data_IF_621870716641
#
_entry.id   IF_621870716641
#
_cell.length_a   1.000
_cell.length_b   1.000
_cell.length_c   1.000
_cell.angle_alpha   90.00
_cell.angle_beta   90.00
_cell.angle_gamma   90.00
#
_symmetry.space_group_name_H-M   'P 1'
#
loop_
_entity.id
_entity.type
_entity.pdbx_description
1 polymer ?
#
# COMPACT_ATOMS: atom_id res chain seq x y z
N UNK A 1 18.92 11.82 25.07
CA UNK A 1 17.35 12.11 24.49
C UNK A 1 17.52 11.75 23.50
N UNK A 2 17.12 10.38 22.91
CA UNK A 2 16.94 9.70 21.08
C UNK A 2 15.87 10.16 20.84
N UNK A 3 15.55 10.71 20.06
CA UNK A 3 14.45 11.08 19.53
C UNK A 3 13.77 10.31 18.91
N UNK A 4 12.60 10.06 19.31
CA UNK A 4 11.61 9.23 18.14
C UNK A 4 11.46 9.50 16.83
N UNK A 5 12.07 8.45 15.48
CA UNK A 5 11.97 8.45 14.72
C UNK A 5 13.94 8.31 14.18
N UNK A 6 14.61 8.37 14.79
CA UNK A 6 15.74 7.69 15.24
C UNK A 6 16.04 5.97 15.09
N UNK A 7 14.70 5.81 14.01
CA UNK A 7 14.75 4.33 13.68
C UNK A 7 15.97 4.01 13.18
N UNK A 8 16.71 3.00 13.78
CA UNK A 8 17.70 2.10 12.85
C UNK A 8 17.09 1.11 11.61
N UNK A 9 16.90 1.84 10.50
CA UNK A 9 16.60 0.70 9.38
C UNK A 9 16.86 -0.68 9.57
N UNK A 10 17.29 -1.01 10.45
CA UNK A 10 18.06 -2.07 10.51
C UNK A 10 17.29 -3.45 11.16
N UNK A 11 16.40 -2.96 11.54
CA UNK A 11 15.42 -4.07 12.22
C UNK A 11 14.64 -4.80 11.88
N UNK A 12 14.24 -4.72 10.46
CA UNK A 12 13.74 -6.05 9.43
C UNK A 12 14.43 -6.50 8.47
N UNK A 13 15.62 -5.97 8.00
CA UNK A 13 16.34 -6.15 7.35
C UNK A 13 17.98 -6.10 7.62
N UNK A 14 18.54 -7.65 7.91
CA UNK A 14 19.95 -7.62 8.88
C UNK A 14 21.13 -7.27 7.42
N UNK A 15 20.77 -6.35 6.61
CA UNK A 15 21.45 -6.17 5.22
C UNK A 15 23.06 -5.43 6.08
N UNK A 16 22.99 -4.29 7.20
CA UNK A 16 23.18 -3.27 7.23
C UNK A 16 24.22 -3.45 8.19
N UNK A 17 24.37 -4.46 9.18
CA UNK A 17 25.33 -4.38 10.16
C UNK A 17 26.36 -5.28 9.64
N UNK A 18 26.71 -6.09 9.13
CA UNK A 18 27.24 -7.27 8.52
C UNK A 18 27.68 -7.23 7.61
N UNK A 19 27.44 -6.30 6.76
CA UNK A 19 27.78 -5.63 5.28
C UNK A 19 28.52 -4.31 5.46
N UNK A 20 30.45 -4.33 5.46
CA UNK A 20 30.77 -3.24 5.44
C UNK A 20 30.31 -1.83 4.00
N UNK A 21 29.99 -2.45 3.07
CA UNK A 21 29.43 -1.56 2.01
C UNK A 21 27.98 -1.38 2.31
N UNK A 22 27.25 -1.12 3.18
CA UNK A 22 26.26 -0.40 3.85
C UNK A 22 26.23 0.51 4.19
N UNK A 23 26.04 1.68 4.07
CA UNK A 23 25.90 2.87 4.58
C UNK A 23 25.10 3.05 5.13
N UNK A 24 25.19 3.39 6.36
CA UNK A 24 23.93 4.30 7.29
C UNK A 24 22.90 5.31 5.91
N UNK A 25 21.46 5.09 6.24
CA UNK A 25 20.06 5.75 5.39
C UNK A 25 20.80 7.26 5.79
N UNK A 26 21.35 7.66 6.53
CA UNK A 26 21.69 9.06 7.39
C UNK A 26 22.47 9.68 6.02
N UNK A 27 23.56 9.26 5.95
CA UNK A 27 25.20 9.29 5.21
C UNK A 27 24.59 9.24 3.78
N UNK A 28 23.20 8.75 3.20
CA UNK A 28 23.05 8.90 1.90
C UNK A 28 22.60 9.70 1.34
N UNK A 29 21.27 10.87 2.74
CA UNK A 29 20.73 12.10 2.65
C UNK A 29 21.69 13.05 2.08
N UNK A 30 22.56 13.27 2.57
CA UNK A 30 23.60 13.93 2.73
C UNK A 30 25.11 13.92 1.06
N UNK A 31 25.06 12.51 0.72
CA UNK A 31 26.53 12.44 0.01
C UNK A 31 26.19 11.79 -1.98
N UNK A 32 24.97 11.54 -2.19
CA UNK A 32 25.34 11.45 -3.91
C UNK A 32 23.47 11.15 -4.15
N UNK A 33 23.55 11.85 -5.50
CA UNK A 33 22.46 12.06 -6.35
C UNK A 33 22.14 10.70 -6.26
N UNK A 34 23.04 9.94 -6.75
CA UNK A 34 23.03 8.46 -7.57
C UNK A 34 22.58 7.39 -6.73
N UNK A 35 22.38 7.42 -5.55
CA UNK A 35 21.98 6.05 -4.95
C UNK A 35 20.67 5.81 -3.61
N UNK A 36 19.78 6.88 -4.47
CA UNK A 36 18.76 6.95 -3.52
C UNK A 36 17.17 5.54 -4.13
N UNK A 37 17.25 4.71 -3.03
CA UNK A 37 16.07 3.83 -3.57
C UNK A 37 14.88 4.92 -3.41
N UNK A 38 13.53 4.42 -3.87
CA UNK A 38 12.16 5.28 -3.48
C UNK A 38 11.75 4.49 -4.36
N UNK A 39 9.93 5.11 -4.01
CA UNK A 39 8.54 4.24 -4.60
C UNK A 39 8.14 5.64 -5.29
N UNK A 40 7.66 5.67 -6.35
CA UNK A 40 6.67 6.25 -6.96
C UNK A 40 5.16 5.96 -6.54
N UNK A 41 4.13 6.99 -6.30
CA UNK A 41 2.64 6.17 -6.13
C UNK A 41 1.63 7.48 -7.49
N UNK A 42 1.11 6.84 -7.74
CA UNK A 42 -0.17 7.95 -8.20
C UNK A 42 -1.16 7.89 -7.13
N UNK A 43 -1.88 8.69 -6.77
CA UNK A 43 -3.69 8.59 -6.13
C UNK A 43 -4.25 9.69 -6.42
N UNK A 44 -5.36 9.72 -5.80
CA UNK A 44 -6.53 10.70 -5.67
C UNK A 44 -6.20 11.50 -4.37
N UNK A 45 -5.78 12.48 -4.41
CA UNK A 45 -5.80 13.46 -2.95
C UNK A 45 -7.23 13.62 -2.95
N UNK A 46 -7.25 13.25 -1.69
CA UNK A 46 -8.60 13.35 -0.39
C UNK A 46 -8.60 13.57 0.69
N UNK A 47 -9.00 14.41 1.72
CA UNK A 47 -9.89 14.06 2.68
C UNK A 47 -10.48 13.44 3.19
N UNK A 48 -10.24 12.53 3.94
CA UNK A 48 -11.46 11.60 5.07
C UNK A 48 -11.76 12.31 6.09
N UNK A 49 -12.92 11.91 6.02
CA UNK A 49 -13.75 13.18 7.31
C UNK A 49 -14.71 11.94 8.18
N UNK A 50 -14.35 11.41 8.84
CA UNK A 50 -15.11 10.49 9.85
C UNK A 50 -16.94 10.98 10.94
N UNK A 51 -17.30 10.97 10.57
CA UNK A 51 -18.75 11.31 11.61
C UNK A 51 -19.36 10.28 12.00
N UNK A 52 -20.14 10.74 13.00
CA UNK A 52 -20.91 9.63 13.60
C UNK A 52 -22.46 10.02 13.46
N UNK A 53 -23.56 9.63 12.70
CA UNK A 53 -24.34 10.01 12.58
C UNK A 53 -25.90 9.15 12.99
N UNK A 54 -27.12 9.42 13.06
CA UNK A 54 -28.42 8.21 12.82
C UNK A 54 -28.47 8.07 10.96
N UNK A 55 -29.61 6.84 11.39
CA UNK A 55 -30.02 6.33 10.33
C UNK A 55 -31.10 7.48 9.27
N UNK A 56 -31.40 8.61 10.10
CA UNK A 56 -32.63 9.42 9.57
C UNK A 56 -31.65 10.67 9.14
N UNK A 57 -30.39 10.80 9.30
CA UNK A 57 -29.33 11.62 8.34
C UNK A 57 -29.02 10.83 7.36
N UNK A 58 -28.61 9.62 6.89
CA UNK A 58 -28.43 8.96 6.40
C UNK A 58 -29.36 9.42 5.02
N UNK A 59 -31.11 8.95 5.48
CA UNK A 59 -31.78 9.29 4.38
C UNK A 59 -32.24 10.72 4.03
N UNK A 60 -31.82 11.37 4.67
CA UNK A 60 -32.27 12.94 4.71
C UNK A 60 -31.60 13.48 3.35
N UNK A 61 -29.58 12.97 3.42
CA UNK A 61 -29.06 13.11 2.46
C UNK A 61 -29.02 12.12 1.32
N UNK A 62 -30.25 11.49 1.05
CA UNK A 62 -30.66 10.65 -0.10
C UNK A 62 -29.69 9.20 -0.18
N UNK A 63 -28.80 9.19 1.21
CA UNK A 63 -27.75 8.18 0.81
C UNK A 63 -27.94 6.39 1.09
N UNK A 64 -27.71 5.67 0.29
CA UNK A 64 -27.80 4.56 0.52
C UNK A 64 -27.33 3.77 1.89
N UNK A 65 -27.94 3.68 2.83
CA UNK A 65 -26.71 2.63 3.73
C UNK A 65 -26.15 1.58 3.68
N UNK A 66 -24.53 2.19 3.80
CA UNK A 66 -23.49 0.65 3.48
C UNK A 66 -23.00 1.21 2.13
N UNK A 67 -23.20 1.87 1.75
CA UNK A 67 -22.65 2.22 0.12
C UNK A 67 -22.10 3.13 -0.42
N UNK A 68 -21.74 3.46 -1.20
CA UNK A 68 -20.88 4.37 -1.54
C UNK A 68 -21.41 5.31 -2.50
N UNK A 69 -21.94 6.44 -2.32
CA UNK A 69 -22.45 7.53 -3.49
C UNK A 69 -21.28 8.79 -3.89
N UNK A 70 -20.99 8.93 -5.04
CA UNK A 70 -20.36 10.09 -5.46
C UNK A 70 -21.62 11.57 -5.15
N UNK A 71 -21.24 12.85 -4.56
CA UNK A 71 -21.94 14.13 -4.36
C UNK A 71 -21.00 14.83 -5.12
N UNK A 72 -22.07 16.11 -5.55
CA UNK A 72 -21.28 17.31 -6.37
C UNK A 72 -20.89 18.18 -4.93
N UNK A 73 -20.13 19.06 -5.20
CA UNK A 73 -19.21 19.45 -4.34
C UNK A 73 -19.98 20.63 -3.83
N UNK A 74 -21.19 21.52 -4.24
CA UNK A 74 -22.42 22.06 -3.38
C UNK A 74 -22.95 20.95 -1.93
N UNK A 75 -23.14 19.94 -2.14
CA UNK A 75 -23.95 19.19 -1.47
C UNK A 75 -22.47 18.58 -0.55
N UNK A 76 -21.63 18.35 -0.95
CA UNK A 76 -20.44 18.21 0.31
C UNK A 76 -20.18 19.15 1.21
N UNK A 77 -20.14 20.81 0.41
CA UNK A 77 -20.35 21.54 1.68
C UNK A 77 -21.03 22.06 2.14
N UNK A 78 -22.71 21.50 1.94
CA UNK A 78 -23.53 21.84 2.92
C UNK A 78 -23.39 20.27 3.83
N UNK A 79 -23.29 19.06 3.25
CA UNK A 79 -22.63 18.10 4.07
C UNK A 79 -21.81 18.40 5.31
N UNK A 80 -20.06 19.06 4.60
CA UNK A 80 -20.07 19.53 6.29
C UNK A 80 -20.20 20.46 7.36
N UNK A 81 -20.55 21.14 7.27
CA UNK A 81 -21.44 22.34 7.52
C UNK A 81 -22.18 21.79 8.35
N UNK A 82 -22.88 21.07 8.20
CA UNK A 82 -24.16 20.57 9.12
C UNK A 82 -23.59 19.67 9.95
N UNK A 83 -22.16 18.97 9.59
CA UNK A 83 -21.87 17.67 10.28
C UNK A 83 -20.57 18.66 11.41
N UNK A 84 -20.42 19.52 11.15
CA UNK A 84 -20.03 20.72 11.88
C UNK A 84 -20.30 21.19 13.14
N UNK A 85 -21.53 22.14 12.24
CA UNK A 85 -22.60 22.48 13.59
C UNK A 85 -23.28 21.68 14.36
N UNK A 86 -23.30 20.35 14.16
CA UNK A 86 -23.94 19.26 15.08
C UNK A 86 -22.64 18.89 15.89
N UNK A 87 -21.63 19.15 15.58
CA UNK A 87 -20.61 18.81 16.37
C UNK A 87 -20.20 16.73 16.11
N UNK A 88 -21.17 16.24 14.94
CA UNK A 88 -20.97 15.00 14.33
C UNK A 88 -19.53 14.40 14.19
N UNK A 89 -18.40 15.43 13.61
CA UNK A 89 -16.90 15.16 13.33
C UNK A 89 -16.40 13.98 14.38
N UNK A 90 -16.26 13.18 14.14
CA UNK A 90 -15.09 12.28 14.96
C UNK A 90 -13.14 12.75 14.68
N UNK A 91 -13.35 12.59 13.19
CA UNK A 91 -12.07 12.73 12.67
C UNK A 91 -11.99 13.19 11.43
N UNK A 92 -10.60 14.10 11.26
CA UNK A 92 -10.40 14.22 9.88
C UNK A 92 -9.16 13.90 9.43
N UNK A 93 -8.39 13.00 8.51
CA UNK A 93 -7.49 12.36 8.16
C UNK A 93 -7.25 12.77 6.87
N UNK A 94 -6.13 13.12 6.26
CA UNK A 94 -5.37 13.27 4.66
C UNK A 94 -5.56 11.45 4.43
N UNK A 95 -6.06 11.23 2.98
CA UNK A 95 -7.10 10.10 2.74
C UNK A 95 -6.16 9.82 1.47
N UNK A 96 -6.67 8.65 0.72
CA UNK A 96 -6.02 7.95 -0.37
C UNK A 96 -5.37 7.28 0.11
N UNK A 97 -5.63 5.66 -0.96
CA UNK A 97 -5.11 4.82 -0.61
C UNK A 97 -3.54 4.51 -0.84
N UNK A 98 -3.42 4.83 -2.13
CA UNK A 98 -1.88 5.22 -2.29
C UNK A 98 -0.97 6.24 -1.37
N UNK A 99 -1.46 7.70 -0.72
CA UNK A 99 -0.93 8.38 -0.05
C UNK A 99 -0.89 7.84 1.23
N UNK A 100 -1.99 7.19 2.13
CA UNK A 100 -1.40 6.19 2.95
C UNK A 100 -0.37 5.52 2.78
N UNK A 101 -0.35 4.16 1.73
CA UNK A 101 0.66 3.73 1.81
C UNK A 101 1.68 4.16 1.59
N UNK A 102 2.62 5.36 0.81
CA UNK A 102 3.65 5.57 0.77
C UNK A 102 4.06 6.69 2.08
N UNK A 103 2.79 6.97 2.59
CA UNK A 103 3.26 7.81 3.70
C UNK A 103 4.06 6.69 4.60
N UNK A 104 2.82 5.82 4.94
CA UNK A 104 3.62 4.76 5.80
C UNK A 104 4.74 4.02 5.46
N UNK A 105 4.84 3.77 4.28
CA UNK A 105 6.33 3.30 3.72
C UNK A 105 7.70 4.43 4.08
N UNK A 106 7.05 5.81 3.85
CA UNK A 106 7.86 6.54 4.66
C UNK A 106 8.51 6.71 5.77
N UNK A 107 7.39 6.13 6.83
CA UNK A 107 7.75 6.42 7.75
C UNK A 107 8.81 5.02 8.50
N UNK A 108 7.98 3.63 7.92
CA UNK A 108 8.91 1.98 8.23
C UNK A 108 10.46 2.25 7.76
N UNK A 109 10.73 3.08 6.76
CA UNK A 109 11.75 2.78 5.96
C UNK A 109 12.58 3.73 5.82
N UNK A 110 12.20 4.96 6.41
CA UNK A 110 12.69 5.87 6.83
C UNK A 110 13.35 6.38 5.57
N UNK A 111 12.59 6.22 4.38
CA UNK A 111 13.42 6.69 3.00
C UNK A 111 12.23 7.43 1.82
N UNK A 112 12.75 8.07 0.85
CA UNK A 112 11.50 9.15 -0.04
C UNK A 112 10.60 8.00 -0.75
N UNK A 113 10.00 8.41 -0.65
CA UNK A 113 8.52 8.40 -1.79
C UNK A 113 8.06 9.43 -2.12
N UNK A 114 7.24 9.29 -3.46
CA UNK A 114 7.01 10.62 -4.81
C UNK A 114 5.61 10.17 -4.72
N UNK A 115 4.59 11.59 -4.60
CA UNK A 115 3.49 10.84 -4.89
C UNK A 115 3.08 11.86 -5.88
N UNK A 116 2.37 11.24 -6.82
CA UNK A 116 1.64 11.91 -8.15
C UNK A 116 0.46 12.22 -7.99
N UNK A 117 0.07 13.14 -8.32
CA UNK A 117 -2.18 13.72 -8.20
C UNK A 117 -2.06 14.75 -8.26
N UNK A 118 -3.14 15.24 -7.82
CA UNK A 118 -3.42 17.09 -8.29
C UNK A 118 -3.40 17.70 -6.96
N UNK A 119 -3.37 19.17 -6.89
CA UNK A 119 -3.40 19.77 -5.82
C UNK A 119 -3.63 21.08 -5.93
N UNK A 120 -4.95 21.85 -4.89
CA UNK A 120 -4.70 22.95 -5.33
C UNK A 120 -3.95 24.12 -5.66
N UNK A 121 -4.32 24.66 -6.60
CA UNK A 121 -3.43 26.24 -6.79
C UNK A 121 -3.10 26.66 -5.71
N UNK A 122 -4.00 27.30 -4.94
CA UNK A 122 -4.29 28.13 -3.55
C UNK A 122 -4.39 27.90 -2.13
N UNK A 123 -3.48 27.20 -1.86
CA UNK A 123 -3.76 26.71 -0.29
C UNK A 123 -3.70 27.38 0.68
N UNK A 124 -4.84 27.70 0.96
CA UNK A 124 -5.00 28.68 2.50
C UNK A 124 -5.08 27.60 3.62
N UNK A 125 -4.45 28.81 4.82
CA UNK A 125 -4.52 27.74 6.51
C UNK A 125 -6.23 27.60 6.74
N UNK A 126 -5.91 26.49 6.91
CA UNK A 126 -6.94 25.74 7.99
C UNK A 126 -8.07 24.97 6.90
N UNK A 127 -8.00 25.13 5.37
CA UNK A 127 -8.13 24.81 4.08
C UNK A 127 -7.64 22.97 4.16
N UNK A 128 -8.80 22.00 3.42
CA UNK A 128 -7.88 20.31 3.20
C UNK A 128 -6.87 20.49 2.65
N UNK A 129 -6.81 20.96 1.59
CA UNK A 129 -5.49 21.04 0.98
C UNK A 129 -4.18 21.36 2.26
N UNK A 130 -4.52 22.13 2.80
CA UNK A 130 -3.03 22.18 3.88
C UNK A 130 -3.33 21.47 4.85
N UNK A 131 -4.26 20.81 5.05
CA UNK A 131 -4.72 19.92 6.36
C UNK A 131 -3.87 18.03 5.82
N UNK A 132 -4.43 18.30 4.56
CA UNK A 132 -3.33 17.24 3.86
C UNK A 132 -2.26 17.12 3.72
N UNK A 133 -1.28 18.54 3.57
CA UNK A 133 0.00 19.01 3.59
C UNK A 133 0.54 18.18 4.96
N UNK A 134 -0.48 18.56 6.07
CA UNK A 134 0.36 18.89 7.30
C UNK A 134 0.19 17.14 7.96
N UNK A 135 -0.45 16.31 7.63
CA UNK A 135 -0.76 14.84 7.78
C UNK A 135 0.02 14.02 6.88
N UNK A 136 0.69 14.73 6.04
CA UNK A 136 1.66 13.69 5.12
C UNK A 136 2.96 13.61 5.75
N UNK A 137 3.83 12.59 5.99
CA UNK A 137 5.25 12.68 6.20
C UNK A 137 6.37 13.51 5.59
N UNK A 138 7.11 14.53 5.69
CA UNK A 138 7.93 15.32 5.36
C UNK A 138 8.98 14.58 4.48
N UNK A 139 9.10 12.76 4.19
CA UNK A 139 9.88 12.28 3.32
C UNK A 139 9.04 11.82 2.64
N UNK A 140 7.39 12.04 2.17
CA UNK A 140 6.56 12.22 0.93
C UNK A 140 7.20 13.30 -0.14
N UNK A 141 7.34 13.02 -1.13
CA UNK A 141 7.86 14.44 -2.07
C UNK A 141 6.81 14.64 -2.71
N UNK A 142 6.00 15.98 -2.84
CA UNK A 142 4.91 15.91 -3.30
C UNK A 142 5.53 17.48 -4.40
N UNK A 143 6.47 17.53 -4.55
CA UNK A 143 6.72 18.95 -5.34
C UNK A 143 6.56 17.95 -7.21
N UNK A 144 5.93 17.02 -7.16
CA UNK A 144 5.49 16.42 -8.31
C UNK A 144 3.69 16.21 -8.27
N UNK A 145 3.30 16.72 -7.61
CA UNK A 145 1.74 16.98 -7.58
C UNK A 145 1.40 18.17 -8.60
N UNK A 146 0.19 17.87 -9.81
CA UNK A 146 0.34 19.04 -10.64
C UNK A 146 -1.17 19.79 -9.77
N UNK A 147 -0.58 20.91 -10.23
CA UNK A 147 -1.64 22.16 -10.05
C UNK A 147 -2.96 22.35 -10.26
N UNK A 148 -4.31 22.47 -9.88
CA UNK A 148 -5.52 22.61 -10.30
C UNK A 148 -6.03 23.23 -9.63
N UNK A 149 -7.07 24.11 -10.39
CA UNK A 149 -8.11 25.29 -9.69
C UNK A 149 -9.13 24.00 -9.03
N UNK A 150 -10.02 24.61 -8.12
CA UNK A 150 -10.98 23.59 -7.72
C UNK A 150 -10.96 23.46 -6.12
N UNK A 151 -11.74 22.30 -4.86
CA UNK A 151 -11.81 21.89 -4.08
C UNK A 151 -10.60 20.68 -4.02
N UNK A 152 -9.93 20.24 -3.25
CA UNK A 152 -9.38 18.52 -3.08
C UNK A 152 -10.08 17.56 -2.69
N UNK A 153 -10.03 16.77 -2.86
CA UNK A 153 -11.37 15.44 -3.31
C UNK A 153 -11.96 15.44 -1.57
N UNK A 154 -12.84 14.96 -1.43
CA UNK A 154 -13.42 14.74 0.29
C UNK A 154 -14.05 13.29 0.14
N UNK A 155 -14.06 12.46 1.32
CA UNK A 155 -14.41 11.11 1.44
C UNK A 155 -15.26 11.01 2.66
N UNK A 156 -16.65 11.39 2.96
CA UNK A 156 -17.06 11.53 4.10
C UNK A 156 -17.65 10.23 4.51
N UNK A 157 -16.96 9.40 5.68
CA UNK A 157 -17.32 8.33 6.26
C UNK A 157 -18.47 8.47 7.64
N UNK A 158 -19.62 8.32 7.11
CA UNK A 158 -20.91 8.06 7.95
C UNK A 158 -20.31 7.12 8.58
N UNK A 159 -20.64 7.19 10.43
CA UNK A 159 -21.15 5.60 10.77
C UNK A 159 -22.39 5.79 11.69
N UNK A 160 -22.76 4.57 11.73
CA UNK A 160 -24.32 4.79 11.82
C UNK A 160 -24.07 4.03 13.60
N UNK A 161 -25.16 3.71 14.31
CA UNK A 161 -24.81 3.42 15.85
C UNK A 161 -24.73 1.80 15.88
N UNK A 162 -24.85 0.94 14.44
CA UNK A 162 -24.46 -0.54 14.47
C UNK A 162 -23.54 -0.20 13.69
N UNK A 163 -22.29 0.82 13.73
CA UNK A 163 -20.97 0.71 13.31
C UNK A 163 -20.93 0.49 11.66
N UNK A 164 -22.14 0.58 11.16
CA UNK A 164 -22.03 0.14 9.61
C UNK A 164 -21.71 1.71 8.74
N UNK A 165 -21.11 1.47 7.55
CA UNK A 165 -20.36 3.10 7.05
C UNK A 165 -20.69 2.95 5.97
N UNK A 166 -21.26 4.46 5.74
CA UNK A 166 -21.82 4.89 4.45
C UNK A 166 -20.84 5.58 3.85
N UNK A 167 -20.59 5.51 2.33
CA UNK A 167 -19.26 6.91 1.79
C UNK A 167 -20.37 7.76 1.16
N UNK A 168 -20.23 9.20 1.12
CA UNK A 168 -20.77 10.04 0.66
C UNK A 168 -18.67 10.40 -0.11
N UNK A 169 -18.86 11.13 -1.45
CA UNK A 169 -17.25 11.07 -2.22
C UNK A 169 -17.77 12.46 -2.66
N UNK A 170 -17.16 13.61 -2.78
CA UNK A 170 -17.25 14.55 -3.61
C UNK A 170 -15.38 14.35 -4.24
N UNK A 171 -15.61 14.43 -5.77
CA UNK A 171 -14.07 13.85 -6.18
C UNK A 171 -13.40 15.54 -6.53
N UNK A 172 -14.14 16.63 -5.85
CA UNK A 172 -13.13 18.16 -6.28
C UNK A 172 -12.15 17.91 -7.84
N UNK A 173 -11.18 18.02 -7.42
CA UNK A 173 -10.01 17.93 -8.75
C UNK A 173 -9.42 16.47 -8.70
N UNK A 174 -9.46 15.82 -7.86
CA UNK A 174 -8.88 14.52 -7.63
C UNK A 174 -8.48 13.76 -8.75
N UNK A 175 -9.18 13.56 -9.93
CA UNK A 175 -9.27 12.93 -10.94
C UNK A 175 -8.62 13.66 -12.12
N UNK A 176 -7.87 14.85 -12.32
CA UNK A 176 -7.74 15.58 -13.19
C UNK A 176 -6.01 15.67 -13.81
N UNK A 177 -5.21 14.53 -12.76
CA UNK A 177 -3.99 14.35 -13.05
C UNK A 177 -4.38 14.44 -14.43
N UNK A 178 -3.08 15.02 -15.62
CA UNK A 178 -2.76 14.72 -17.22
C UNK A 178 -1.63 14.29 -17.39
N UNK A 179 -1.74 12.99 -18.49
CA UNK A 179 -0.34 12.50 -18.86
C UNK A 179 0.96 13.34 -19.19
N UNK A 180 0.69 14.33 -19.35
CA UNK A 180 1.96 15.12 -19.56
C UNK A 180 2.76 15.66 -18.46
N UNK A 181 2.19 15.25 -17.40
CA UNK A 181 2.52 16.03 -15.99
C UNK A 181 3.11 14.46 -15.41
N UNK A 182 3.30 13.50 -15.85
CA UNK A 182 3.99 12.64 -15.46
C UNK A 182 5.44 12.29 -16.04
N UNK A 183 6.25 12.71 -14.99
CA UNK A 183 7.91 12.76 -15.15
C UNK A 183 8.18 11.22 -15.55
N UNK A 184 8.67 10.99 -16.60
CA UNK A 184 9.29 9.77 -16.83
C UNK A 184 10.89 9.27 -16.00
N UNK A 185 11.75 10.04 -15.89
CA UNK A 185 12.73 9.87 -15.15
C UNK A 185 12.47 9.71 -13.38
N UNK A 186 11.26 10.52 -13.15
CA UNK A 186 11.46 10.00 -11.27
C UNK A 186 10.47 8.28 -11.60
N UNK A 187 9.80 8.27 -12.38
CA UNK A 187 9.43 6.65 -13.10
C UNK A 187 10.62 5.46 -13.29
N UNK A 188 11.19 6.08 -14.04
CA UNK A 188 12.42 5.45 -14.35
C UNK A 188 13.26 4.69 -13.15
N UNK A 189 13.68 5.85 -12.09
CA UNK A 189 14.46 5.73 -11.19
C UNK A 189 13.85 4.97 -9.70
N UNK A 190 12.64 4.77 -9.84
CA UNK A 190 11.64 4.24 -8.98
C UNK A 190 12.27 2.96 -8.50
N UNK A 191 11.99 2.07 -7.37
CA UNK A 191 12.03 0.75 -7.08
C UNK A 191 10.42 -0.08 -7.32
N UNK A 192 9.78 0.57 -7.38
CA UNK A 192 8.23 0.50 -7.92
C UNK A 192 7.16 1.78 -8.10
N UNK A 193 6.21 1.51 -9.17
CA UNK A 193 5.34 2.49 -9.19
C UNK A 193 4.30 1.37 -9.08
N UNK A 194 3.51 2.15 -7.71
CA UNK A 194 2.24 1.87 -7.02
C UNK A 194 0.97 2.91 -7.83
N UNK A 195 -0.25 1.94 -7.70
CA UNK A 195 -1.45 2.22 -8.15
C UNK A 195 -2.39 1.47 -7.30
N UNK A 196 -3.82 2.08 -7.45
CA UNK A 196 -4.81 1.66 -7.15
C UNK A 196 -5.72 1.68 -8.50
N UNK A 197 -6.96 0.24 -8.23
CA UNK A 197 -7.53 0.25 -9.05
C UNK A 197 -8.71 1.56 -9.46
N UNK A 198 -8.69 2.54 -8.33
CA UNK A 198 -9.45 3.87 -8.33
C UNK A 198 -9.70 4.62 -9.45
N UNK A 199 -7.89 4.54 -9.82
CA UNK A 199 -7.65 5.72 -10.91
C UNK A 199 -7.76 5.57 -11.95
N UNK A 200 -8.47 4.27 -12.53
CA UNK A 200 -9.11 3.31 -13.70
C UNK A 200 -10.30 3.57 -14.10
N UNK A 201 -11.08 3.84 -12.65
CA UNK A 201 -12.57 3.92 -12.80
C UNK A 201 -13.15 5.38 -13.03
N UNK A 202 -12.99 6.28 -13.96
CA UNK A 202 -12.98 7.31 -14.32
C UNK A 202 -14.07 8.16 -15.31
N UNK A 203 -15.18 9.13 -14.65
CA UNK A 203 -15.90 9.19 -15.54
C UNK A 203 -15.23 9.75 -17.16
N UNK A 204 -16.37 9.91 -18.34
CA UNK A 204 -15.65 10.14 -19.55
C UNK A 204 -15.54 11.67 -19.28
N UNK A 205 -14.05 12.05 -19.98
CA UNK A 205 -13.89 13.40 -19.73
C UNK A 205 -12.56 13.66 -18.77
N UNK A 206 -12.89 12.22 -17.38
CA UNK A 206 -11.64 12.55 -16.71
C UNK A 206 -10.13 12.38 -17.74
N UNK A 207 -8.95 12.63 -16.87
CA UNK A 207 -7.82 12.73 -17.60
C UNK A 207 -7.07 11.40 -16.69
N UNK A 208 -7.23 10.85 -15.10
CA UNK A 208 -6.48 10.60 -14.52
C UNK A 208 -6.31 8.61 -15.04
N UNK A 209 -7.47 8.30 -15.84
CA UNK A 209 -6.72 6.92 -16.84
C UNK A 209 -5.78 7.33 -17.70
N UNK A 210 -5.63 8.13 -18.52
CA UNK A 210 -4.60 8.09 -19.08
C UNK A 210 -3.49 8.76 -18.68
N UNK A 211 -3.26 9.83 -17.37
CA UNK A 211 -1.72 9.45 -17.03
C UNK A 211 -1.78 8.03 -16.20
N UNK A 212 -2.53 7.47 -15.34
CA UNK A 212 -1.79 6.23 -14.86
C UNK A 212 -1.68 5.34 -16.27
N UNK A 213 -2.04 5.17 -17.35
CA UNK A 213 -1.74 4.03 -18.64
C UNK A 213 -0.11 4.73 -19.06
N UNK A 214 -0.16 6.10 -19.09
CA UNK A 214 0.72 6.65 -19.42
C UNK A 214 2.51 6.26 -18.10
N UNK A 215 2.10 6.16 -16.94
CA UNK A 215 2.82 5.96 -15.87
C UNK A 215 3.38 4.29 -15.91
N UNK A 216 2.27 3.72 -16.43
CA UNK A 216 2.55 1.97 -16.42
C UNK A 216 3.37 2.01 -17.95
N UNK A 217 3.53 2.50 -18.81
CA UNK A 217 4.36 2.74 -20.40
C UNK A 217 5.49 3.02 -19.53
N UNK A 218 5.43 4.40 -19.09
CA UNK A 218 7.31 4.37 -18.29
C UNK A 218 8.05 3.42 -17.24
N UNK A 219 6.84 2.68 -16.60
CA UNK A 219 7.57 1.67 -15.71
C UNK A 219 7.73 0.88 -16.63
N UNK A 220 6.79 0.00 -17.00
CA UNK A 220 7.11 -1.04 -18.41
C UNK A 220 8.75 -0.49 -19.75
N UNK A 221 8.92 0.34 -20.24
CA UNK A 221 9.85 0.79 -20.56
C UNK A 221 10.80 1.05 -19.64
N UNK A 222 11.36 1.10 -18.22
CA UNK A 222 12.30 1.24 -17.49
C UNK A 222 12.78 -0.23 -16.66
N UNK A 223 11.67 -1.34 -17.09
CA UNK A 223 11.29 -2.70 -16.08
C UNK A 223 11.46 -2.29 -14.67
N UNK A 224 10.75 -1.04 -14.08
CA UNK A 224 9.67 -0.90 -13.01
C UNK A 224 8.72 -2.00 -12.77
N UNK A 225 8.57 -2.43 -11.61
CA UNK A 225 7.39 -3.58 -11.23
C UNK A 225 6.58 -2.44 -11.11
N UNK A 226 5.09 -2.96 -11.22
CA UNK A 226 4.05 -2.03 -11.24
C UNK A 226 3.15 -2.96 -10.22
N UNK A 227 2.84 -2.00 -9.25
CA UNK A 227 1.99 -2.46 -7.86
C UNK A 227 0.92 -1.87 -7.95
N UNK A 228 -0.15 -2.63 -8.02
CA UNK A 228 -1.75 -2.87 -7.77
C UNK A 228 -2.27 -3.00 -6.67
N UNK A 229 -2.81 -2.18 -5.82
CA UNK A 229 -3.90 -2.40 -4.69
C UNK A 229 -5.35 -2.54 -5.24
N UNK A 230 -6.25 -3.26 -5.25
CA UNK A 230 -7.75 -3.36 -5.69
C UNK A 230 -8.32 -2.80 -4.96
N UNK A 231 -8.14 -1.95 -3.92
CA UNK A 231 -9.06 -0.94 -3.16
C UNK A 231 -10.57 -1.49 -2.38
N UNK A 232 -11.25 -1.97 -3.47
CA UNK A 232 -12.55 -1.75 -2.79
C UNK A 232 -13.20 -3.21 -4.21
N UNK A 233 -13.71 -4.20 -3.53
CA UNK A 233 -14.71 -5.36 -4.20
C UNK A 233 -15.80 -4.46 -5.43
N UNK A 234 -16.14 -3.79 -5.10
CA UNK A 234 -16.94 -3.01 -5.60
C UNK A 234 -16.85 -2.40 -7.31
N UNK A 235 -15.38 -1.92 -7.25
CA UNK A 235 -14.72 -2.21 -8.05
C UNK A 235 -14.46 -3.27 -9.34
N UNK A 236 -13.77 -4.18 -8.43
CA UNK A 236 -14.31 -5.20 -8.89
C UNK A 236 -14.94 -6.42 -9.50
N UNK A 237 -16.10 -6.06 -9.09
CA UNK A 237 -17.50 -6.51 -9.49
C UNK A 237 -18.29 -6.19 -10.61
N UNK A 238 -17.53 -4.79 -10.82
CA UNK A 238 -18.45 -4.13 -12.18
C UNK A 238 -18.10 -5.03 -13.61
N UNK A 239 -16.46 -5.33 -13.41
CA UNK A 239 -15.85 -6.11 -15.25
C UNK A 239 -15.02 -7.04 -14.35
N UNK A 240 -15.02 -7.97 -13.39
CA UNK A 240 -13.98 -8.85 -12.83
C UNK A 240 -13.03 -9.52 -14.32
N UNK A 241 -13.31 -9.81 -15.69
CA UNK A 241 -12.41 -9.59 -16.60
C UNK A 241 -11.91 -8.55 -17.28
N UNK A 242 -12.30 -7.46 -17.41
CA UNK A 242 -11.51 -6.74 -17.41
C UNK A 242 -9.91 -6.59 -16.21
N UNK A 243 -10.58 -6.49 -15.00
CA UNK A 243 -9.26 -6.74 -14.32
C UNK A 243 -8.19 -7.44 -14.22
N UNK A 244 -8.91 -8.52 -14.60
CA UNK A 244 -7.65 -10.27 -14.58
C UNK A 244 -7.25 -9.51 -15.99
N UNK A 245 -7.64 -9.06 -17.15
CA UNK A 245 -6.66 -8.66 -18.65
C UNK A 245 -5.84 -7.66 -17.94
N UNK A 246 -6.33 -6.59 -17.09
CA UNK A 246 -5.27 -5.46 -16.97
C UNK A 246 -4.18 -5.79 -16.14
N UNK A 247 -4.45 -7.00 -14.75
CA UNK A 247 -3.52 -7.76 -14.01
C UNK A 247 -2.42 -8.18 -14.74
N UNK A 248 -3.17 -9.01 -15.73
CA UNK A 248 -2.18 -10.16 -16.67
C UNK A 248 -0.96 -9.32 -17.71
N UNK A 249 -1.60 -8.06 -17.49
CA UNK A 249 -0.88 -7.04 -18.72
C UNK A 249 -0.10 -6.40 -18.27
N UNK A 250 -0.55 -5.59 -16.93
CA UNK A 250 0.26 -4.50 -16.95
C UNK A 250 0.82 -4.45 -15.49
N UNK A 251 0.37 -5.52 -14.75
CA UNK A 251 1.25 -5.42 -13.33
C UNK A 251 1.90 -6.73 -12.30
N UNK A 252 2.86 -6.40 -11.95
CA UNK A 252 3.79 -7.45 -11.29
C UNK A 252 3.03 -7.88 -10.09
N UNK A 253 2.95 -7.25 -9.40
CA UNK A 253 2.07 -7.29 -7.93
C UNK A 253 1.22 -6.66 -7.73
N UNK A 254 -0.23 -7.58 -6.99
CA UNK A 254 -1.20 -7.51 -6.70
C UNK A 254 -1.34 -7.61 -5.08
N UNK A 255 -2.34 -6.39 -4.40
CA UNK A 255 -2.40 -6.10 -3.17
C UNK A 255 -3.98 -6.40 -3.20
N UNK A 256 -4.95 -7.43 -2.32
CA UNK A 256 -5.56 -7.45 -2.17
C UNK A 256 -6.61 -7.61 -1.04
N UNK A 257 -7.47 -7.54 -0.60
CA UNK A 257 -7.92 -8.20 0.63
C UNK A 257 -9.01 -9.76 0.36
N UNK A 258 -9.66 -10.15 0.81
CA UNK A 258 -10.59 -11.50 0.79
C UNK A 258 -11.86 -11.13 -0.27
N UNK A 259 -12.35 -10.51 -0.02
CA UNK A 259 -13.39 -10.08 -0.64
C UNK A 259 -13.43 -9.22 -1.71
N UNK A 260 -11.93 -8.79 -2.34
CA UNK A 260 -11.74 -8.49 -3.73
C UNK A 260 -11.06 -9.53 -4.37
N UNK A 261 -10.39 -10.19 -4.07
CA UNK A 261 -10.20 -11.88 -3.88
C UNK A 261 -10.94 -12.74 -4.44
N UNK A 262 -12.06 -13.01 -3.66
CA UNK A 262 -13.49 -13.43 -4.30
C UNK A 262 -14.07 -12.66 -5.84
N UNK A 263 -14.49 -11.60 -5.49
CA UNK A 263 -14.69 -11.09 -6.73
C UNK A 263 -13.75 -10.88 -7.95
N UNK A 264 -12.84 -10.87 -8.10
CA UNK A 264 -11.59 -11.35 -9.20
C UNK A 264 -11.28 -12.67 -9.24
N UNK A 265 -11.70 -13.63 -8.56
CA UNK A 265 -11.44 -15.13 -8.56
C UNK A 265 -12.47 -15.45 -9.13
N UNK A 266 -13.45 -15.78 -8.37
CA UNK A 266 -14.35 -16.70 -7.63
C UNK A 266 -13.86 -17.50 -6.67
N UNK A 267 -13.33 -17.46 -5.78
CA UNK A 267 -12.44 -18.20 -4.77
C UNK A 267 -12.87 -16.89 -3.25
N UNK A 268 -13.59 -17.97 -2.56
CA UNK A 268 -13.41 -17.46 -0.90
C UNK A 268 -12.28 -17.62 -0.30
N UNK A 269 -11.81 -19.16 -0.57
CA UNK A 269 -10.34 -19.08 0.01
C UNK A 269 -9.41 -18.24 -0.39
N UNK A 270 -8.64 -17.64 0.48
CA UNK A 270 -7.31 -16.29 0.41
C UNK A 270 -6.44 -16.90 -0.10
N UNK A 271 -6.10 -18.79 0.02
CA UNK A 271 -4.94 -19.35 -0.51
C UNK A 271 -5.55 -19.61 -1.97
N UNK A 272 -6.51 -20.21 -2.06
CA UNK A 272 -7.12 -20.47 -3.91
C UNK A 272 -6.62 -19.30 -4.46
N UNK A 273 -7.64 -18.64 -3.79
CA UNK A 273 -7.68 -16.88 -4.68
C UNK A 273 -5.88 -16.59 -4.93
N UNK A 274 -5.52 -16.22 -4.05
CA UNK A 274 -4.08 -16.30 -4.32
C UNK A 274 -3.64 -16.95 -4.95
N UNK A 275 -3.34 -18.19 -5.18
CA UNK A 275 -3.10 -19.04 -6.62
C UNK A 275 -3.46 -18.41 -7.44
N UNK A 276 -4.94 -18.39 -7.74
CA UNK A 276 -5.55 -18.29 -9.16
C UNK A 276 -4.91 -17.05 -9.67
N UNK A 277 -4.80 -15.63 -8.42
CA UNK A 277 -4.38 -14.02 -9.14
C UNK A 277 -2.43 -14.76 -9.56
N UNK A 278 -1.68 -15.61 -9.19
CA UNK A 278 -0.28 -16.12 -9.78
C UNK A 278 -0.40 -16.32 -11.32
N UNK A 279 -1.68 -16.75 -12.05
CA UNK A 279 -1.64 -16.69 -13.55
C UNK A 279 -1.65 -15.60 -14.32
N UNK A 280 -1.88 -14.17 -13.71
CA UNK A 280 -2.30 -12.52 -14.23
C UNK A 280 -1.12 -12.30 -13.44
N UNK A 281 -0.10 -11.95 -12.22
CA UNK A 281 1.11 -11.55 -11.86
C UNK A 281 2.26 -12.43 -10.95
N UNK A 282 2.76 -11.23 -10.33
CA UNK A 282 4.10 -12.60 -10.30
C UNK A 282 4.04 -12.93 -8.75
N UNK A 283 3.28 -11.73 -8.01
CA UNK A 283 3.63 -12.08 -6.77
C UNK A 283 2.11 -11.09 -6.31
N UNK A 284 1.57 -11.92 -5.06
CA UNK A 284 0.21 -11.33 -4.57
C UNK A 284 0.38 -11.11 -2.90
N UNK A 285 -0.19 -10.53 -2.21
CA UNK A 285 -0.27 -9.98 -1.04
C UNK A 285 -2.42 -10.45 -0.85
N UNK A 286 -2.53 -11.11 -0.16
CA UNK A 286 -4.00 -10.95 0.34
C UNK A 286 -4.52 -10.90 2.02
N UNK A 287 -4.65 -9.69 2.16
CA UNK A 287 -5.15 -9.86 4.17
C UNK A 287 -6.45 -10.27 3.83
N UNK A 288 -6.56 -11.05 5.23
CA UNK A 288 -8.01 -11.80 5.50
C UNK A 288 -8.29 -11.75 7.28
N UNK A 289 -8.40 -10.07 7.44
CA UNK A 289 -8.94 -10.27 8.36
C UNK A 289 -8.07 -10.95 9.40
N UNK A 290 -9.28 -11.48 10.34
CA UNK A 290 -9.20 -12.26 11.33
C UNK A 290 -8.13 -13.95 11.22
N UNK A 291 -8.78 -14.51 9.60
CA UNK A 291 -7.76 -15.53 9.37
C UNK A 291 -6.42 -14.95 8.82
N UNK A 292 -5.48 -13.95 9.01
CA UNK A 292 -4.85 -13.16 8.52
C UNK A 292 -3.90 -12.73 7.56
N UNK A 293 -2.74 -13.09 7.49
CA UNK A 293 -2.71 -12.75 6.28
C UNK A 293 -1.25 -13.54 5.01
N UNK A 294 -1.80 -13.94 3.81
CA UNK A 294 -1.33 -14.94 2.91
C UNK A 294 -0.59 -14.15 1.70
N UNK A 295 0.60 -15.12 1.44
CA UNK A 295 1.48 -14.35 0.18
C UNK A 295 1.22 -15.44 -0.10
N UNK A 296 1.22 -15.07 -1.97
CA UNK A 296 1.53 -16.23 -3.29
C UNK A 296 2.64 -15.42 -3.93
N UNK A 297 3.78 -16.20 -4.61
CA UNK A 297 4.38 -15.78 -5.39
C UNK A 297 5.39 -16.61 -6.05
N UNK A 298 6.33 -16.34 -7.78
CA UNK A 298 7.27 -17.24 -8.11
C UNK A 298 8.71 -17.19 -7.53
N UNK A 299 9.62 -18.57 -7.69
CA UNK A 299 10.29 -18.68 -7.53
C UNK A 299 11.28 -19.84 -8.31
N UNK A 300 12.40 -19.52 -8.53
CA UNK A 300 12.99 -20.40 -9.34
C UNK A 300 13.54 -21.89 -8.40
N UNK A 301 12.72 -23.25 -9.39
CA UNK A 301 13.45 -24.37 -8.40
C UNK A 301 14.89 -24.41 -8.08
N UNK A 302 15.39 -23.81 -8.63
CA UNK A 302 16.75 -24.62 -8.11
C UNK A 302 17.24 -23.69 -7.04
N UNK A 303 16.82 -22.50 -7.08
CA UNK A 303 16.93 -21.55 -5.61
C UNK A 303 15.68 -21.79 -4.82
N UNK A 304 14.91 -22.99 -4.71
CA UNK A 304 13.98 -22.88 -3.59
C UNK A 304 14.96 -23.24 -2.67
N UNK A 305 13.92 -22.73 -1.16
CA UNK A 305 14.85 -23.52 0.44
C UNK A 305 13.37 -24.14 0.92
N UNK A 306 13.60 -24.96 0.91
CA UNK A 306 12.56 -26.06 1.64
C UNK A 306 12.92 -25.09 3.77
N UNK A 307 11.75 -25.52 4.11
CA UNK A 307 11.55 -25.22 5.84
C UNK A 307 12.21 -26.33 6.33
N UNK A 308 12.95 -26.19 6.86
CA UNK A 308 13.72 -26.86 7.88
C UNK A 308 13.47 -26.90 9.02
N UNK A 309 12.46 -25.73 9.50
CA UNK A 309 11.96 -25.58 10.74
C UNK A 309 10.41 -26.05 11.25
N UNK A 310 9.72 -25.63 12.38
CA UNK A 310 8.82 -26.23 12.95
C UNK A 310 7.68 -25.14 12.50
N UNK A 311 6.84 -25.17 11.18
CA UNK A 311 5.95 -24.43 11.08
C UNK A 311 5.19 -23.17 12.00
N UNK A 312 5.40 -21.70 12.01
CA UNK A 312 4.60 -20.82 13.48
C UNK A 312 3.32 -21.82 13.21
N UNK A 313 2.55 -21.02 14.37
CA UNK A 313 1.41 -21.06 14.61
C UNK A 313 0.79 -20.00 13.59
N UNK A 314 -0.58 -21.32 12.82
CA UNK A 314 -1.28 -20.49 11.67
C UNK A 314 -0.85 -20.43 10.69
N UNK A 315 0.38 -21.21 10.26
CA UNK A 315 0.82 -21.73 9.09
C UNK A 315 0.06 -23.53 8.51
N UNK A 316 -0.08 -23.06 7.14
CA UNK A 316 -0.52 -24.22 6.36
C UNK A 316 0.44 -24.63 5.61
N UNK A 317 0.89 -25.56 6.70
CA UNK A 317 1.82 -27.02 6.09
C UNK A 317 1.99 -27.45 4.63
N UNK A 318 0.89 -27.73 3.67
CA UNK A 318 1.13 -27.99 2.74
C UNK A 318 1.82 -26.80 1.62
N UNK A 319 1.62 -25.95 2.09
CA UNK A 319 1.73 -24.35 1.25
C UNK A 319 3.10 -23.68 1.39
N UNK A 320 3.48 -24.17 3.01
CA UNK A 320 4.44 -23.75 3.66
C UNK A 320 5.99 -24.21 3.34
N UNK A 321 5.85 -24.76 2.31
CA UNK A 321 6.95 -26.01 2.39
C UNK A 321 8.11 -25.14 1.87
N UNK A 322 7.97 -24.04 1.36
CA UNK A 322 9.17 -22.85 0.54
C UNK A 322 9.31 -21.70 1.04
N UNK A 323 8.14 -21.35 2.12
CA UNK A 323 8.27 -19.85 2.41
C UNK A 323 9.29 -19.44 2.81
N UNK A 324 10.48 -19.68 3.17
CA UNK A 324 12.21 -19.18 3.29
C UNK A 324 12.15 -18.91 1.87
N UNK A 325 11.46 -18.93 0.71
CA UNK A 325 12.38 -18.54 -0.32
C UNK A 325 12.17 -17.45 -0.71
N UNK A 326 12.29 -16.46 -1.19
CA UNK A 326 12.31 -14.87 -2.34
C UNK A 326 11.65 -14.99 -3.59
N UNK A 327 10.94 -14.54 -3.55
CA UNK A 327 10.13 -13.92 -4.98
C UNK A 327 10.76 -13.64 -6.16
N UNK A 328 10.48 -14.13 -7.21
CA UNK A 328 10.82 -13.29 -8.95
C UNK A 328 9.91 -13.35 -9.38
N UNK A 329 9.80 -12.16 -10.54
CA UNK A 329 9.22 -12.37 -11.67
C UNK A 329 8.91 -13.99 -12.35
N UNK A 330 7.93 -13.98 -13.18
CA UNK A 330 7.95 -15.26 -13.55
C UNK A 330 8.84 -15.63 -14.74
N UNK A 331 8.87 -14.47 -15.72
CA UNK A 331 9.69 -14.17 -16.66
C UNK A 331 10.94 -14.16 -16.04
N UNK A 332 11.69 -14.43 -14.71
CA UNK A 332 12.73 -14.19 -14.81
C UNK A 332 13.28 -15.61 -14.34
N UNK A 333 12.58 -16.61 -14.07
CA UNK A 333 12.84 -17.78 -13.66
C UNK A 333 13.26 -18.67 -15.10
N UNK A 334 14.15 -19.64 -14.88
CA UNK A 334 14.37 -20.58 -16.07
C UNK A 334 13.25 -22.17 -15.91
N UNK A 335 13.20 -22.25 -14.63
CA UNK A 335 11.65 -22.98 -14.43
C UNK A 335 11.04 -22.61 -13.03
N UNK A 336 10.37 -21.95 -13.53
CA UNK A 336 9.36 -21.02 -12.17
C UNK A 336 8.28 -22.01 -11.68
N UNK A 337 8.33 -21.60 -10.30
CA UNK A 337 7.52 -22.86 -9.26
C UNK A 337 7.05 -21.59 -8.33
N UNK A 338 6.33 -22.09 -8.24
CA UNK A 338 4.99 -21.54 -6.90
C UNK A 338 5.39 -21.64 -5.49
N UNK A 339 5.28 -20.41 -4.79
CA UNK A 339 5.63 -20.64 -3.70
C UNK A 339 4.66 -19.44 -2.43
N UNK A 340 4.83 -19.98 -1.48
CA UNK A 340 3.14 -19.41 -0.82
C UNK A 340 3.84 -19.10 0.59
N UNK A 341 2.87 -18.56 1.59
CA UNK A 341 3.43 -17.97 2.81
C UNK A 341 1.60 -17.78 3.55
N UNK A 342 1.57 -18.32 4.20
CA UNK A 342 0.46 -17.97 5.85
C UNK A 342 0.75 -17.70 6.82
N UNK A 343 0.39 -16.62 7.93
CA UNK A 343 0.31 -16.19 8.80
C UNK A 343 -0.85 -15.90 9.64
N UNK A 344 -1.04 -16.16 10.78
CA UNK A 344 -2.36 -16.00 11.68
C UNK A 344 -2.14 -14.31 11.75
N UNK A 345 -3.11 -13.51 12.49
CA UNK A 345 -3.09 -12.14 12.53
C UNK A 345 -1.95 -11.92 14.18
N UNK A 346 -0.89 -10.71 13.61
CA UNK A 346 0.29 -10.95 14.57
C UNK A 346 -0.78 -10.77 16.03
N UNK A 347 -0.43 -11.19 17.33
CA UNK A 347 -0.51 -11.76 18.48
C UNK A 347 -2.53 -11.93 18.70
N UNK A 348 -2.45 -12.29 17.64
CA UNK A 348 -4.09 -12.93 17.55
C UNK A 348 -4.78 -11.41 17.22
N UNK A 349 -4.30 -10.50 16.78
CA UNK A 349 -4.92 -9.28 16.33
C UNK A 349 -4.95 -8.40 17.92
N UNK A 350 -5.11 -6.84 17.60
CA UNK A 350 -5.25 -5.91 18.77
C UNK A 350 -6.11 -5.94 19.68
N UNK A 351 -6.18 -5.90 21.23
CA UNK A 351 -6.93 -6.14 21.80
C UNK A 351 -8.33 -5.28 22.02
N UNK A 352 -8.17 -4.45 20.83
CA UNK A 352 -9.22 -3.29 20.62
C UNK A 352 -8.80 -2.77 18.76
N UNK A 353 -9.20 -3.30 17.80
CA UNK A 353 -9.56 -2.54 16.64
C UNK A 353 -10.09 -1.08 16.42
N UNK A 354 -9.00 0.22 16.38
CA UNK A 354 -9.44 1.51 16.67
C UNK A 354 -10.10 1.97 15.57
N UNK A 355 -9.47 1.40 14.32
CA UNK A 355 -9.95 1.87 12.96
C UNK A 355 -9.53 0.74 11.91
N UNK A 356 -10.17 0.10 11.09
CA UNK A 356 -10.03 -0.90 9.82
C UNK A 356 -9.38 -0.29 8.58
N UNK A 357 -9.49 1.09 8.68
CA UNK A 357 -9.34 1.73 7.19
C UNK A 357 -7.59 1.78 7.53
N UNK A 358 -6.71 1.09 6.27
CA UNK A 358 -5.60 1.74 6.15
C UNK A 358 -4.86 0.35 6.42
N UNK A 359 -5.16 -0.86 7.02
CA UNK A 359 -4.46 -1.71 7.26
C UNK A 359 -3.62 -2.60 6.53
N UNK A 360 -4.40 -2.72 4.93
CA UNK A 360 -4.10 -3.48 4.11
C UNK A 360 -2.80 -2.34 3.18
N UNK A 361 -2.82 -1.09 3.18
CA UNK A 361 -2.45 -0.40 3.14
C UNK A 361 -0.89 -0.09 3.56
N UNK A 362 -1.00 -0.15 4.93
CA UNK A 362 0.11 -0.35 6.03
C UNK A 362 0.86 -1.86 5.75
N UNK A 363 0.15 -3.02 5.20
CA UNK A 363 0.80 -4.28 4.78
C UNK A 363 1.56 -4.06 3.55
N UNK A 364 0.85 -3.57 2.41
CA UNK A 364 1.46 -3.05 1.22
C UNK A 364 2.71 -2.08 1.64
N UNK A 365 2.46 -1.37 2.08
CA UNK A 365 3.88 -0.49 2.55
C UNK A 365 5.11 -1.05 2.99
N UNK A 366 4.72 -2.28 4.04
CA UNK A 366 5.99 -3.13 4.21
C UNK A 366 6.20 -3.76 3.38
N UNK A 367 5.74 -4.58 2.46
CA UNK A 367 6.26 -5.43 1.17
C UNK A 367 6.85 -4.33 0.01
N UNK A 368 6.36 -2.92 0.01
CA UNK A 368 6.93 -1.76 -0.64
C UNK A 368 8.68 -1.91 0.19
N UNK A 369 8.18 -1.64 1.05
CA UNK A 369 9.63 -1.37 1.78
C UNK A 369 10.68 -2.85 1.67
N UNK A 370 10.50 -4.09 0.96
CA UNK A 370 10.98 -5.03 1.01
C UNK A 370 11.75 -5.24 0.08
N UNK A 371 10.83 -4.86 -0.92
CA UNK A 371 10.80 -4.51 -2.72
C UNK A 371 12.06 -2.77 -2.73
N UNK A 372 11.86 -2.69 -2.01
CA UNK A 372 13.11 -1.21 -2.23
C UNK A 372 14.52 -1.69 -1.65
N UNK A 373 14.18 -2.28 -0.32
CA UNK A 373 15.44 -2.76 0.14
C UNK A 373 16.35 -3.98 -0.98
N UNK A 374 15.71 -4.79 -1.57
CA UNK A 374 16.04 -5.07 -2.59
C UNK A 374 16.97 -4.27 -4.05
N UNK A 375 16.15 -3.41 -4.25
CA UNK A 375 16.62 -2.80 -4.92
C UNK A 375 18.10 -1.87 -4.99
N UNK A 376 18.04 -1.42 -3.43
CA UNK A 376 19.19 -0.67 -2.55
C UNK A 376 20.41 -1.74 -1.89
N UNK A 377 19.64 -2.85 -2.18
CA UNK A 377 20.80 -3.60 -1.88
C UNK A 377 21.73 -4.07 -3.18
N UNK A 378 21.17 -4.32 -3.83
CA UNK A 378 21.41 -4.72 -5.62
C UNK A 378 22.50 -2.85 -5.71
N UNK A 379 22.14 -2.04 -5.91
CA UNK A 379 22.59 -0.96 -6.20
C UNK A 379 23.85 -0.71 -5.12
N UNK A 380 23.93 -1.10 -3.86
CA UNK A 380 25.43 -0.77 -3.71
C UNK A 380 26.32 -1.67 -3.34
N UNK A 381 25.82 -3.21 -3.47
CA UNK A 381 26.85 -4.53 -3.61
C UNK A 381 25.79 -5.40 -4.36
N UNK A 382 26.69 -5.13 -5.59
CA UNK A 382 26.32 -5.80 -6.95
C UNK A 382 26.60 -6.87 -6.88
N UNK A 383 28.20 -7.44 -6.79
CA UNK A 383 28.39 -8.58 -6.23
C UNK A 383 28.11 -9.54 -4.87
N UNK A 384 27.02 -8.99 -4.24
CA UNK A 384 26.09 -10.13 -3.16
C UNK A 384 25.67 -11.63 -3.58
N UNK A 385 25.88 -12.58 -3.28
CA UNK A 385 25.25 -13.65 -4.06
C UNK A 385 23.67 -13.57 -3.70
N UNK A 386 23.21 -12.50 -2.77
CA UNK A 386 21.91 -12.36 -2.76
C UNK A 386 21.11 -12.04 -4.20
N UNK A 387 22.11 -11.23 -4.84
CA UNK A 387 21.96 -11.09 -6.45
C UNK A 387 22.21 -11.47 -7.68
N UNK A 388 22.53 -13.06 -7.25
CA UNK A 388 22.75 -13.92 -8.40
C UNK A 388 21.55 -13.88 -9.50
N UNK A 389 20.50 -13.76 -8.85
CA UNK A 389 19.41 -13.92 -9.69
C UNK A 389 18.49 -12.34 -9.47
N UNK A 390 17.36 -12.41 -10.63
CA UNK A 390 16.63 -11.38 -10.35
C UNK A 390 15.11 -11.40 -9.20
N UNK A 391 15.68 -11.19 -8.21
CA UNK A 391 14.35 -11.32 -6.98
C UNK A 391 13.52 -9.88 -7.13
N UNK A 392 12.33 -10.34 -6.87
CA UNK A 392 11.54 -8.88 -6.33
C UNK A 392 11.93 -8.43 -5.01
N UNK A 393 11.87 -9.49 -4.12
CA UNK A 393 11.78 -9.14 -2.58
C UNK A 393 13.27 -9.16 -2.21
N UNK A 394 13.78 -8.95 -1.40
CA UNK A 394 15.16 -8.96 -0.36
C UNK A 394 14.89 -9.88 0.16
N UNK A 395 14.06 -10.06 1.28
CA UNK A 395 13.56 -11.64 1.97
C UNK A 395 12.77 -12.16 1.66
N UNK A 396 12.58 -14.28 2.50
CA UNK A 396 11.70 -14.34 2.11
C UNK A 396 10.36 -14.17 2.40
N UNK A 397 9.40 -14.66 1.37
CA UNK A 397 7.75 -14.57 1.52
C UNK A 397 7.39 -14.87 3.24
N UNK A 398 7.84 -16.04 3.99
CA UNK A 398 7.79 -15.73 5.41
C UNK A 398 8.23 -13.90 5.81
N UNK A 399 9.36 -13.72 5.56
CA UNK A 399 9.55 -13.04 6.83
C UNK A 399 8.77 -11.49 6.27
N UNK A 400 8.47 -11.16 4.67
CA UNK A 400 7.72 -9.96 4.32
C UNK A 400 6.33 -10.35 4.65
N UNK A 401 5.98 -11.71 5.14
CA UNK A 401 4.19 -11.88 5.46
C UNK A 401 4.46 -11.26 6.55
N UNK A 402 5.49 -11.88 7.70
CA UNK A 402 5.21 -11.39 9.17
C UNK A 402 5.65 -9.72 9.67
N UNK A 403 6.54 -9.49 8.71
CA UNK A 403 6.60 -7.87 8.51
C UNK A 403 5.24 -7.26 8.35
N UNK A 404 4.89 -7.14 7.15
CA UNK A 404 3.17 -6.60 7.23
C UNK A 404 2.53 -6.83 7.80
N UNK A 405 2.03 -8.15 8.15
CA UNK A 405 1.10 -8.31 9.67
C UNK A 405 1.27 -7.68 10.60
N UNK A 406 2.44 -7.62 10.84
CA UNK A 406 2.92 -6.57 12.41
C UNK A 406 2.38 -5.52 11.83
N UNK A 407 3.35 -4.71 10.69
CA UNK A 407 2.25 -3.20 9.88
C UNK A 407 0.77 -3.12 10.32
N UNK A 408 0.33 -4.07 9.97
CA UNK A 408 -1.00 -4.01 9.59
C UNK A 408 -1.95 -3.99 11.13
N UNK A 409 -1.32 -4.71 11.85
CA UNK A 409 -1.34 -4.91 13.45
C UNK A 409 -1.19 -3.34 14.29
N UNK A 410 -0.33 -2.42 13.89
CA UNK A 410 0.17 -1.21 14.42
C UNK A 410 -1.14 -0.09 13.71
N UNK A 411 -1.14 -0.32 12.51
CA UNK A 411 -2.54 0.32 11.69
C UNK A 411 -4.04 0.08 12.71
N UNK A 412 -4.30 -1.03 12.76
CA UNK A 412 -5.36 -2.08 13.25
C UNK A 412 -5.77 -1.08 14.66
N UNK A 413 -4.43 -0.17 15.42
CA UNK A 413 -4.35 -0.25 17.01
C UNK A 413 -4.47 1.62 17.40
N UNK A 414 -4.48 1.71 16.09
CA UNK A 414 -4.86 3.22 16.35
C UNK A 414 -5.34 3.49 15.42
N UNK A 415 -5.93 5.28 15.64
CA UNK A 415 -7.61 5.75 14.32
C UNK A 415 -6.82 5.95 13.03
N UNK A 416 -5.99 6.67 13.21
CA UNK A 416 -5.34 7.08 11.51
C UNK A 416 -4.97 5.91 10.85
N UNK A 417 -4.93 5.64 9.57
CA UNK A 417 -4.44 4.99 8.19
C UNK A 417 -3.37 5.70 8.23
N UNK A 418 -2.53 6.51 8.50
CA UNK A 418 -1.54 6.75 8.47
C UNK A 418 -0.30 6.80 10.09
N UNK A 419 0.54 6.05 9.81
CA UNK A 419 1.31 5.71 11.10
C UNK A 419 2.01 7.05 11.76
N UNK A 420 1.80 6.98 12.29
CA UNK A 420 2.41 8.54 13.27
C UNK A 420 3.83 8.03 13.70
N UNK A 421 4.59 6.98 13.84
CA UNK A 421 5.86 6.88 14.29
C UNK A 421 6.28 4.73 13.62
N UNK A 422 7.04 4.33 13.64
CA UNK A 422 7.50 3.68 12.86
C UNK A 422 6.98 2.42 13.91
N UNK A 423 7.32 1.11 13.47
CA UNK A 423 7.18 -0.05 14.81
C UNK A 423 7.98 0.26 15.77
N UNK A 424 7.08 -0.47 16.98
CA UNK A 424 7.80 -0.66 18.40
C UNK A 424 9.34 -1.06 18.37
N UNK A 425 10.18 -0.77 19.02
CA UNK A 425 11.79 -1.33 19.22
C UNK A 425 11.07 -2.82 20.13
N UNK A 426 12.06 -3.82 19.41
CA UNK A 426 11.89 -5.00 20.13
C UNK A 426 10.68 -5.63 21.41
N UNK A 427 9.58 -6.32 20.79
CA UNK A 427 9.04 -6.94 22.13
C UNK A 427 9.39 -8.37 21.89
N UNK A 428 9.60 -8.91 23.26
CA UNK A 428 11.24 -9.62 23.54
C UNK A 428 11.24 -11.06 22.72
N UNK A 429 10.22 -11.64 22.43
CA UNK A 429 10.16 -13.30 21.85
C UNK A 429 10.01 -13.35 20.63
N UNK A 430 9.24 -13.04 19.56
CA UNK A 430 9.32 -13.71 17.81
C UNK A 430 10.52 -12.74 17.22
N UNK A 431 10.93 -11.96 17.27
CA UNK A 431 12.41 -11.38 16.81
C UNK A 431 13.61 -12.39 16.76
N UNK A 432 14.05 -12.70 18.03
CA UNK A 432 15.44 -13.10 18.22
C UNK A 432 16.12 -14.55 17.54
N UNK A 433 14.47 -15.21 17.61
CA UNK A 433 14.94 -16.32 17.30
C UNK A 433 14.56 -16.54 15.42
N UNK A 434 14.13 -15.43 15.01
CA UNK A 434 13.74 -15.38 13.62
C UNK A 434 14.94 -15.01 12.75
N UNK A 435 16.03 -14.23 13.41
CA UNK A 435 16.94 -13.63 12.87
C UNK A 435 18.07 -13.97 12.72
N UNK A 436 18.47 -15.05 13.76
CA UNK A 436 19.65 -15.63 14.70
C UNK A 436 19.53 -17.26 13.47
N UNK A 437 18.58 -17.46 12.55
CA UNK A 437 19.17 -18.45 11.90
C UNK A 437 19.33 -18.21 10.56
#
# INVERSE_FOLDING_TARGET
MKFPGQRKSKHYFPVSLKDPLLQPIKERIDDSENCKSYIVGIDQTLVDIEAKVDDSFIERYQLSKGHSLVIEDDAAEALYEELTSNSLITHEFAGGTIGNTLHNYSVLADDRSVLLGTMCNNIQIGSYSYRYLCHTSSRMDLNYLQGVDGPIGRCFTLITENGERTFAISPGHMNRLRPESIPEEIIAGASALVLTAYLVRCKPGETMPEATMQAIHYAKKHNVPVVLTLGTKFVIAQDPQFWRDFLAEHVSVVAMNEDEALELTGFNDPLLASDMALNWVDLVLCTAGPSGLYMAGYTEEAFKRTTQHPLLPGAIAEFNLYEFSRAMRRQDCDVPMRIYSHIEPYMGGPEKIMNTNGAGDGALSALLHDITANSYHRMNVPNSSKHSRQYLTYSSLAQVCKYANRVSYQVLSQHSPRLTRGLPEKEDSLEESYWDR
#
